data_IF_248060080129
#
_entry.id   IF_248060080129
#
_cell.length_a   1.000
_cell.length_b   1.000
_cell.length_c   1.000
_cell.angle_alpha   90.00
_cell.angle_beta   90.00
_cell.angle_gamma   90.00
#
_symmetry.space_group_name_H-M   'P 1'
#
loop_
_entity.id
_entity.type
_entity.pdbx_description
1 polymer ?
#
# COMPACT_ATOMS: atom_id res chain seq x y z
N UNK A 1 16.12 -31.54 41.49
CA UNK A 1 14.74 -30.19 41.68
C UNK A 1 14.74 -29.03 40.90
N UNK A 2 16.25 -28.62 41.92
CA UNK A 2 16.16 -26.86 41.78
C UNK A 2 16.62 -26.34 39.98
N UNK A 3 17.62 -27.58 39.44
CA UNK A 3 17.88 -27.45 38.38
C UNK A 3 16.59 -27.29 37.35
N UNK A 4 15.71 -28.46 37.36
CA UNK A 4 14.54 -28.54 36.90
C UNK A 4 13.73 -27.40 36.86
N UNK A 5 13.50 -26.83 37.90
CA UNK A 5 12.52 -25.82 38.43
C UNK A 5 13.13 -24.46 37.16
N UNK A 6 14.44 -24.18 37.33
CA UNK A 6 14.77 -23.19 36.78
C UNK A 6 14.72 -23.34 34.90
N UNK A 7 14.78 -24.69 34.66
CA UNK A 7 14.55 -24.73 33.36
C UNK A 7 13.19 -24.67 33.08
N UNK A 8 12.55 -25.12 33.95
CA UNK A 8 10.51 -25.16 33.32
C UNK A 8 10.54 -23.49 33.63
N UNK A 9 11.05 -22.24 34.42
CA UNK A 9 10.99 -21.37 34.71
C UNK A 9 11.41 -20.17 33.27
N UNK A 10 12.74 -20.90 32.76
CA UNK A 10 12.80 -20.09 31.65
C UNK A 10 12.04 -20.78 30.12
N UNK A 11 11.44 -21.69 29.99
CA UNK A 11 11.04 -21.87 29.14
C UNK A 11 9.56 -21.02 28.87
N UNK A 12 8.71 -21.11 30.57
CA UNK A 12 7.54 -20.40 30.93
C UNK A 12 8.08 -18.26 30.46
N UNK A 13 8.93 -17.71 30.37
CA UNK A 13 9.79 -16.89 30.31
C UNK A 13 9.77 -16.68 28.52
N UNK A 14 10.48 -17.66 27.78
CA UNK A 14 10.08 -17.59 26.56
C UNK A 14 9.15 -17.79 26.19
N UNK A 15 8.58 -18.86 26.55
CA UNK A 15 7.49 -19.58 26.12
C UNK A 15 6.10 -17.62 26.07
N UNK A 16 6.09 -16.92 27.34
CA UNK A 16 5.45 -15.87 27.35
C UNK A 16 6.08 -14.90 26.55
N UNK A 17 7.41 -14.43 26.52
CA UNK A 17 7.90 -13.74 25.47
C UNK A 17 7.52 -13.51 23.93
N UNK A 18 7.81 -14.87 23.77
CA UNK A 18 7.24 -15.44 22.23
C UNK A 18 5.93 -15.02 22.29
N UNK A 19 4.84 -15.17 22.98
CA UNK A 19 3.71 -14.44 22.59
C UNK A 19 3.45 -13.16 22.82
N UNK A 20 3.89 -12.43 23.55
CA UNK A 20 3.90 -11.13 23.54
C UNK A 20 4.33 -10.56 22.50
N UNK A 21 5.66 -10.96 21.75
CA UNK A 21 6.26 -10.88 20.50
C UNK A 21 5.81 -11.00 19.21
N UNK A 22 4.72 -12.17 18.83
CA UNK A 22 4.24 -13.10 18.25
C UNK A 22 2.64 -12.35 18.07
N UNK A 23 2.74 -11.21 19.05
CA UNK A 23 1.07 -10.62 18.83
C UNK A 23 0.44 -10.18 17.59
N UNK A 24 -0.43 -11.07 16.53
CA UNK A 24 -0.51 -10.99 15.33
C UNK A 24 -1.32 -8.70 15.52
N UNK A 25 -2.11 -9.03 16.95
CA UNK A 25 -2.97 -7.65 17.07
C UNK A 25 -1.11 -6.03 16.94
N UNK A 26 -0.01 -6.39 16.71
CA UNK A 26 1.04 -5.12 16.76
C UNK A 26 1.48 -5.51 15.63
N UNK A 27 0.86 -6.20 14.26
CA UNK A 27 1.49 -6.18 13.02
C UNK A 27 1.02 -4.66 12.53
N UNK A 28 1.78 -3.82 11.44
CA UNK A 28 1.25 -3.26 10.44
C UNK A 28 -0.10 -3.12 10.15
N UNK A 29 -0.50 -4.57 9.69
CA UNK A 29 -1.77 -4.24 8.96
C UNK A 29 -2.79 -4.14 9.87
N UNK A 30 -2.80 -5.07 11.16
CA UNK A 30 -3.71 -5.05 12.44
C UNK A 30 -3.44 -3.53 12.66
N UNK A 31 -2.78 -2.72 13.27
CA UNK A 31 -2.69 -1.62 13.28
C UNK A 31 -3.74 -0.31 12.30
N UNK A 32 -3.38 -1.05 11.17
CA UNK A 32 -3.92 -0.12 10.00
C UNK A 32 -6.26 -0.74 9.97
N UNK A 33 -5.99 -1.60 10.17
CA UNK A 33 -7.31 -2.12 10.64
C UNK A 33 -8.22 -1.42 11.70
N UNK A 34 -7.59 -0.96 12.60
CA UNK A 34 -7.91 -1.16 14.03
C UNK A 34 -8.03 0.81 13.85
N UNK A 35 -6.68 1.18 12.84
CA UNK A 35 -7.12 2.70 12.62
C UNK A 35 -8.46 2.72 11.39
N UNK A 36 -9.03 2.00 10.46
CA UNK A 36 -9.92 2.31 9.36
C UNK A 36 -10.86 1.86 10.47
N UNK A 37 -11.25 0.89 11.44
CA UNK A 37 -12.33 0.98 11.62
C UNK A 37 -12.81 2.12 12.72
N UNK A 38 -11.75 2.94 13.36
CA UNK A 38 -11.71 3.85 14.06
C UNK A 38 -12.17 3.36 15.25
N UNK A 39 -12.15 2.24 15.79
CA UNK A 39 -12.68 1.81 17.50
C UNK A 39 -12.21 2.70 18.31
N UNK A 40 -10.64 2.38 17.90
CA UNK A 40 -9.56 2.70 18.93
C UNK A 40 -8.95 4.13 18.62
N UNK A 41 -9.27 4.79 17.28
CA UNK A 41 -8.35 5.64 16.90
C UNK A 41 -9.13 6.92 16.17
N UNK A 42 -8.97 8.33 16.38
CA UNK A 42 -9.15 8.93 15.78
C UNK A 42 -8.53 8.94 14.08
N UNK A 43 -9.25 9.32 13.74
CA UNK A 43 -9.30 9.31 11.79
C UNK A 43 -9.12 11.05 10.74
N UNK A 44 -8.78 11.64 10.97
CA UNK A 44 -8.91 12.67 10.01
C UNK A 44 -8.31 12.93 8.88
N UNK A 45 -9.30 13.02 7.51
CA UNK A 45 -8.63 13.63 6.40
C UNK A 45 -8.05 14.88 6.59
N UNK A 46 -6.71 15.18 6.50
CA UNK A 46 -5.79 16.27 6.16
C UNK A 46 -6.00 16.81 4.55
N UNK A 47 -5.75 16.00 3.91
CA UNK A 47 -5.55 16.24 2.14
C UNK A 47 -6.55 15.08 1.51
N UNK A 48 -7.01 16.01 0.43
CA UNK A 48 -7.57 15.03 -0.39
C UNK A 48 -7.11 14.56 -1.68
N UNK A 49 -5.96 15.44 -2.12
CA UNK A 49 -5.17 15.07 -3.43
C UNK A 49 -3.90 15.40 -3.30
N UNK A 50 -3.09 14.40 -2.90
CA UNK A 50 -1.43 14.04 -2.82
C UNK A 50 -0.66 13.68 -4.44
N UNK A 51 -0.26 14.24 -4.71
CA UNK A 51 -0.05 14.00 -5.86
C UNK A 51 0.98 13.53 -5.92
N UNK A 52 1.62 11.84 -7.04
CA UNK A 52 2.50 10.88 -7.20
C UNK A 52 2.78 11.11 -8.50
N UNK A 53 3.81 10.31 -8.75
CA UNK A 53 4.77 11.14 -9.90
C UNK A 53 5.58 9.85 -9.65
N UNK A 54 5.74 8.48 -10.54
CA UNK A 54 5.82 7.12 -10.24
C UNK A 54 7.06 7.16 -11.80
N UNK A 55 8.07 6.78 -11.97
CA UNK A 55 8.93 6.47 -13.39
C UNK A 55 8.81 4.95 -13.39
N UNK A 56 8.53 4.01 -14.36
CA UNK A 56 8.49 2.55 -14.18
C UNK A 56 9.18 2.62 -15.07
N UNK A 57 10.54 1.95 -15.20
CA UNK A 57 11.99 1.60 -15.61
C UNK A 57 11.60 0.88 -17.04
N UNK A 58 12.36 0.68 -18.29
CA UNK A 58 12.32 -0.08 -19.32
C UNK A 58 12.98 -1.23 -18.90
N UNK A 59 13.87 -1.69 -17.59
CA UNK A 59 13.98 -2.96 -17.09
C UNK A 59 12.83 -3.89 -16.34
N UNK A 60 12.15 -3.13 -15.61
CA UNK A 60 10.70 -3.83 -14.92
C UNK A 60 9.52 -4.19 -16.24
N UNK A 61 10.08 -3.82 -17.63
CA UNK A 61 8.87 -4.04 -18.21
C UNK A 61 9.48 -5.62 -19.14
N UNK A 62 8.42 -6.70 -18.77
CA UNK A 62 8.52 -8.00 -19.67
C UNK A 62 8.77 -8.23 -21.51
N UNK A 63 9.19 -8.74 -21.89
CA UNK A 63 9.72 -8.41 -23.98
C UNK A 63 8.74 -9.81 -24.27
N UNK A 64 8.54 -10.61 -23.03
CA UNK A 64 7.89 -12.00 -23.52
C UNK A 64 6.77 -12.40 -23.29
N UNK A 65 5.71 -12.86 -23.80
CA UNK A 65 4.13 -13.19 -23.28
C UNK A 65 4.52 -14.43 -22.43
N UNK A 66 3.58 -14.12 -21.20
CA UNK A 66 3.55 -14.66 -20.29
C UNK A 66 5.09 -14.78 -19.20
N UNK A 67 5.76 -13.81 -19.44
CA UNK A 67 6.54 -13.37 -18.64
C UNK A 67 6.48 -12.71 -17.32
N UNK A 68 7.05 -12.90 -16.18
CA UNK A 68 6.14 -11.78 -14.68
C UNK A 68 8.25 -12.09 -14.23
N UNK A 69 7.61 -10.12 -14.10
CA UNK A 69 8.95 -9.81 -13.01
C UNK A 69 8.73 -9.81 -11.85
N UNK A 70 9.10 -10.16 -10.87
CA UNK A 70 9.03 -9.76 -9.50
C UNK A 70 9.83 -8.11 -9.07
N UNK A 71 9.86 -7.33 -8.84
CA UNK A 71 10.88 -6.33 -8.39
C UNK A 71 10.82 -6.12 -6.83
N UNK A 72 9.06 -5.78 -5.98
CA UNK A 72 9.22 -5.48 -4.87
C UNK A 72 10.20 -4.37 -4.46
N UNK A 73 10.41 -3.59 -5.39
CA UNK A 73 10.66 -1.77 -5.43
C UNK A 73 10.04 -0.46 -5.06
N UNK A 74 10.67 0.17 -3.66
CA UNK A 74 10.10 1.37 -3.54
C UNK A 74 9.90 2.48 -4.82
N UNK A 75 8.98 3.16 -5.73
CA UNK A 75 8.49 3.28 -6.51
C UNK A 75 8.18 5.06 -5.86
N UNK A 76 7.60 5.42 -5.31
CA UNK A 76 7.48 6.53 -4.57
C UNK A 76 7.53 6.42 -2.89
N UNK A 77 7.75 7.76 -2.01
CA UNK A 77 7.60 7.75 -0.75
C UNK A 77 6.91 9.22 -0.67
N UNK A 78 5.03 9.06 0.48
CA UNK A 78 4.40 9.93 0.60
C UNK A 78 4.54 10.00 2.07
N UNK A 79 5.15 11.12 3.16
CA UNK A 79 4.92 10.70 4.53
C UNK A 79 5.51 10.14 4.96
N UNK A 80 6.82 9.38 4.57
CA UNK A 80 7.39 8.11 5.28
C UNK A 80 6.11 6.53 4.88
N UNK A 81 5.29 7.08 4.13
CA UNK A 81 4.77 5.74 3.47
C UNK A 81 5.29 5.65 2.41
N UNK A 82 5.10 4.12 1.47
CA UNK A 82 5.66 3.82 0.63
C UNK A 82 4.51 3.47 -0.48
N UNK A 83 5.20 3.71 -1.59
CA UNK A 83 4.37 2.55 -2.45
C UNK A 83 5.39 1.56 -3.38
N UNK A 84 4.70 0.66 -3.53
CA UNK A 84 5.88 -0.25 -4.37
C UNK A 84 5.49 -0.99 -5.39
N UNK A 85 6.25 -1.32 -6.66
CA UNK A 85 6.09 -1.83 -7.35
C UNK A 85 6.09 -3.24 -7.35
N UNK A 86 5.44 -4.28 -7.28
CA UNK A 86 5.29 -5.61 -7.03
C UNK A 86 5.94 -6.66 -7.78
N UNK A 87 4.64 -6.52 -8.61
CA UNK A 87 5.30 -7.13 -10.13
C UNK A 87 4.96 -6.86 -11.36
N UNK A 88 5.22 -7.15 -12.65
CA UNK A 88 4.95 -6.38 -13.94
C UNK A 88 4.91 -8.09 -14.93
N UNK A 89 3.74 -8.46 -15.19
CA UNK A 89 2.96 -9.18 -15.99
C UNK A 89 2.84 -9.21 -17.34
N UNK A 90 3.49 -9.70 -18.35
CA UNK A 90 3.09 -9.79 -19.68
C UNK A 90 1.73 -11.14 -19.85
N UNK A 91 0.61 -10.39 -20.10
CA UNK A 91 -0.47 -11.21 -20.02
C UNK A 91 -1.22 -11.51 -21.25
N UNK A 92 -1.85 -12.09 -21.58
CA UNK A 92 -2.64 -12.23 -22.94
C UNK A 92 -3.25 -10.81 -23.87
N UNK A 93 -3.62 -10.11 -23.29
CA UNK A 93 -4.16 -8.81 -23.81
C UNK A 93 -3.39 -7.36 -23.21
N UNK A 94 -2.51 -7.25 -22.47
CA UNK A 94 -1.61 -6.48 -21.41
C UNK A 94 -0.45 -6.83 -21.08
N UNK A 95 0.43 -5.33 -20.61
CA UNK A 95 1.41 -5.64 -19.45
C UNK A 95 0.78 -4.92 -18.43
N UNK A 96 0.46 -5.66 -17.43
CA UNK A 96 0.14 -5.53 -16.11
C UNK A 96 0.96 -5.00 -14.76
N UNK A 97 0.31 -4.17 -14.56
CA UNK A 97 1.63 -3.23 -13.25
C UNK A 97 1.06 -3.70 -12.06
N UNK A 98 1.41 -4.14 -10.98
CA UNK A 98 0.17 -4.44 -9.19
C UNK A 98 2.22 -3.33 -8.62
N UNK A 99 1.10 -2.56 -7.72
CA UNK A 99 1.79 -1.63 -6.95
C UNK A 99 0.63 -1.86 -5.55
N UNK A 100 1.20 -2.50 -4.40
CA UNK A 100 1.15 -2.53 -2.84
C UNK A 100 1.87 -1.25 -2.24
N UNK A 101 0.76 -0.22 -1.77
CA UNK A 101 0.63 0.77 -0.53
C UNK A 101 1.04 0.71 0.91
N UNK A 102 1.95 0.58 1.14
CA UNK A 102 2.75 0.33 2.80
C UNK A 102 2.75 1.44 3.87
N UNK A 103 1.63 1.57 4.81
CA UNK A 103 1.33 2.73 5.67
C UNK A 103 2.38 2.12 6.65
N UNK A 104 3.45 2.77 6.81
CA UNK A 104 4.40 3.06 7.74
C UNK A 104 3.50 3.03 9.53
N UNK A 105 2.80 2.65 10.09
CA UNK A 105 2.10 2.52 11.35
C UNK A 105 2.72 2.88 12.30
N UNK A 106 2.24 3.42 13.24
CA UNK A 106 2.50 3.88 14.53
C UNK A 106 1.67 3.85 15.17
N UNK A 107 2.09 2.95 16.72
CA UNK A 107 0.83 2.40 17.45
C UNK A 107 -0.17 3.47 18.02
N UNK A 108 0.72 4.93 18.60
CA UNK A 108 -0.07 6.15 18.95
C UNK A 108 -0.28 7.43 18.36
N UNK A 109 -0.26 6.78 17.04
CA UNK A 109 -0.64 7.89 16.01
C UNK A 109 0.54 8.15 14.98
N UNK A 110 0.14 8.54 13.67
CA UNK A 110 0.92 9.11 13.01
C UNK A 110 0.11 9.19 11.43
N UNK A 111 0.67 9.22 10.10
CA UNK A 111 -0.06 9.49 8.76
C UNK A 111 -0.37 8.31 7.91
N UNK A 112 -1.42 8.14 7.48
CA UNK A 112 -1.83 6.92 6.46
C UNK A 112 -2.36 7.54 5.63
N UNK A 113 -1.83 7.03 4.25
CA UNK A 113 -2.29 7.22 2.60
C UNK A 113 -3.31 6.30 2.11
N UNK A 114 -4.19 6.81 1.38
CA UNK A 114 -5.08 6.06 1.20
C UNK A 114 -5.95 6.81 -0.72
N UNK A 115 -5.57 5.62 -1.32
CA UNK A 115 -6.27 5.99 -3.14
C UNK A 115 -8.12 5.69 -2.62
N UNK A 116 -8.45 5.10 -1.49
CA UNK A 116 -9.64 5.40 -1.40
C UNK A 116 -10.43 5.86 -0.13
N UNK A 117 -11.72 6.54 0.08
CA UNK A 117 -12.64 7.37 0.84
C UNK A 117 -12.49 6.57 2.05
N UNK A 118 -11.81 6.61 3.22
CA UNK A 118 -12.43 6.16 4.61
C UNK A 118 -13.63 6.87 4.84
N UNK A 119 -14.86 6.44 5.31
CA UNK A 119 -15.91 6.66 5.84
C UNK A 119 -15.79 7.01 7.60
N UNK A 120 -17.13 7.62 7.66
CA UNK A 120 -16.40 7.41 9.20
C UNK A 120 -17.06 6.36 10.65
N UNK A 121 -17.73 5.35 9.20
CA UNK A 121 -18.28 3.66 9.73
C UNK A 121 -16.59 2.82 9.52
N UNK A 122 -16.42 3.09 8.65
CA UNK A 122 -14.87 2.55 8.41
C UNK A 122 -15.37 1.68 7.17
N UNK A 123 -16.02 2.05 6.19
CA UNK A 123 -16.29 1.51 5.07
C UNK A 123 -15.91 2.32 4.03
N UNK A 124 -15.47 1.74 2.62
CA UNK A 124 -13.75 2.67 2.24
C UNK A 124 -14.76 2.25 1.02
N UNK A 125 -14.40 3.58 0.14
CA UNK A 125 -15.44 3.72 -1.17
C UNK A 125 -14.28 4.02 -2.54
N UNK A 126 -14.27 3.81 -3.44
CA UNK A 126 -13.34 3.72 -4.81
C UNK A 126 -12.77 5.28 -5.18
N UNK A 127 -13.74 6.18 -4.59
CA UNK A 127 -13.00 7.69 -4.66
C UNK A 127 -12.92 8.11 -6.18
N UNK A 128 -12.12 8.75 -6.75
CA UNK A 128 -11.83 9.65 -7.90
C UNK A 128 -10.29 9.16 -8.87
N UNK A 129 -10.16 7.65 -7.82
CA UNK A 129 -8.83 7.09 -8.93
C UNK A 129 -8.75 6.89 -9.90
N UNK A 130 -9.42 6.26 -10.83
CA UNK A 130 -9.33 6.35 -12.17
C UNK A 130 -9.21 7.70 -13.17
N UNK A 131 -10.24 8.74 -12.61
CA UNK A 131 -10.27 9.79 -13.19
C UNK A 131 -9.27 10.73 -13.18
N UNK A 132 -8.29 10.43 -11.96
CA UNK A 132 -7.01 10.89 -11.44
C UNK A 132 -5.84 10.44 -11.91
N UNK A 133 -5.69 9.33 -12.78
CA UNK A 133 -4.76 8.76 -13.33
C UNK A 133 -4.07 9.05 -14.32
N UNK A 134 -2.95 9.47 -15.02
CA UNK A 134 -2.21 9.73 -16.37
C UNK A 134 -1.47 8.97 -16.37
N UNK A 135 -1.13 8.31 -17.66
CA UNK A 135 0.35 7.91 -18.09
C UNK A 135 0.83 8.28 -19.16
N UNK A 136 2.07 8.61 -19.49
CA UNK A 136 2.41 9.37 -20.03
C UNK A 136 3.99 8.75 -20.24
N UNK A 137 4.34 8.35 -21.94
CA UNK A 137 5.50 7.58 -22.00
C UNK A 137 7.42 8.69 -21.68
N UNK A 138 8.05 8.60 -21.93
CA UNK A 138 9.03 9.02 -21.75
C UNK A 138 9.44 10.10 -22.71
N UNK A 139 8.88 10.42 -23.56
CA UNK A 139 9.04 11.53 -24.39
C UNK A 139 7.82 12.67 -23.96
N UNK A 140 6.81 12.27 -22.96
CA UNK A 140 5.80 13.04 -22.22
C UNK A 140 4.51 13.08 -23.13
N UNK A 141 3.98 11.99 -23.90
CA UNK A 141 2.56 12.02 -24.75
C UNK A 141 2.05 10.64 -24.11
N UNK A 142 0.90 10.94 -23.72
CA UNK A 142 -0.54 10.43 -23.04
C UNK A 142 -0.42 8.63 -23.60
N UNK A 143 -0.38 8.23 -22.84
CA UNK A 143 -0.90 6.51 -23.19
C UNK A 143 -2.10 6.41 -22.26
N UNK A 144 -2.53 5.57 -23.18
CA UNK A 144 -4.39 5.22 -23.00
C UNK A 144 -4.08 3.98 -21.34
N UNK A 145 -4.58 4.65 -20.06
CA UNK A 145 -4.67 2.46 -19.62
C UNK A 145 -5.71 2.01 -19.79
N UNK A 146 -5.34 1.45 -19.98
CA UNK A 146 -5.99 -0.37 -20.44
C UNK A 146 -6.80 -0.96 -18.78
N UNK A 147 -6.69 -1.89 -18.56
CA UNK A 147 -7.34 -2.82 -16.95
C UNK A 147 -6.95 -1.95 -15.99
N UNK A 148 -7.62 -1.24 -15.32
CA UNK A 148 -7.31 -0.82 -14.17
C UNK A 148 -8.11 -1.19 -12.25
N UNK A 149 -7.56 -1.60 -11.68
CA UNK A 149 -7.70 -2.64 -10.23
C UNK A 149 -7.28 -1.45 -9.60
N UNK A 150 -8.67 -1.82 -8.17
CA UNK A 150 -7.65 -1.41 -6.72
C UNK A 150 -7.90 -2.67 -5.76
N UNK A 151 -6.86 -2.68 -5.18
CA UNK A 151 -6.81 -3.89 -4.33
C UNK A 151 -7.14 -3.72 -2.79
N UNK A 152 -6.78 -4.84 -1.89
CA UNK A 152 -6.73 -4.51 -0.59
C UNK A 152 -5.62 -3.42 0.00
N UNK A 153 -5.81 -2.81 1.04
CA UNK A 153 -4.58 -2.12 1.79
C UNK A 153 -4.27 -1.24 0.67
N UNK A 154 -5.05 -0.20 0.07
CA UNK A 154 -5.01 0.25 -0.48
C UNK A 154 -3.92 0.68 -2.29
N UNK A 155 -3.84 -0.89 -1.95
CA UNK A 155 -3.20 -1.35 -3.44
C UNK A 155 -3.74 -0.39 -4.80
N UNK A 156 -2.73 -0.89 -5.21
CA UNK A 156 -3.64 -0.45 -7.24
C UNK A 156 -2.95 -1.04 -8.62
N UNK A 157 -3.35 -1.69 -9.26
CA UNK A 157 -3.20 -1.93 -10.13
C UNK A 157 -3.40 -1.07 -11.96
N UNK A 158 -2.49 -1.28 -13.10
CA UNK A 158 -2.88 -0.71 -14.33
C UNK A 158 -2.19 -1.84 -15.51
N UNK A 159 -3.27 -1.59 -16.43
CA UNK A 159 -2.64 -2.52 -17.60
C UNK A 159 -2.13 -1.82 -18.88
N UNK A 160 -1.51 -1.75 -19.66
CA UNK A 160 -1.06 -1.08 -20.86
C UNK A 160 -1.74 -2.29 -21.93
N UNK A 161 -2.65 -1.78 -23.16
CA UNK A 161 -3.04 -2.85 -23.83
C UNK A 161 -1.57 -2.91 -24.73
N UNK A 162 -1.71 -4.26 -25.52
CA UNK A 162 -0.23 -4.91 -26.18
C UNK A 162 -0.28 -4.35 -27.21
N UNK A 163 -0.87 -3.36 -27.96
CA UNK A 163 -1.09 -2.36 -28.72
C UNK A 163 -0.33 -1.33 -28.70
N UNK A 164 -0.37 -0.36 -27.07
CA UNK A 164 0.21 0.02 -26.74
C UNK A 164 2.05 -0.15 -25.85
N UNK A 165 2.19 -1.46 -26.00
CA UNK A 165 3.32 -1.38 -25.47
C UNK A 165 4.68 -1.22 -26.25
N UNK A 166 5.43 -1.09 -27.49
CA UNK A 166 5.67 -0.13 -27.83
C UNK A 166 6.03 1.31 -27.41
N UNK A 167 4.98 1.66 -26.54
CA UNK A 167 5.40 3.52 -26.08
C UNK A 167 5.83 3.33 -24.85
N UNK A 168 5.72 2.20 -23.99
CA UNK A 168 6.18 2.52 -23.32
C UNK A 168 7.78 1.58 -22.75
N UNK A 169 8.20 1.29 -23.56
CA UNK A 169 9.35 0.36 -23.91
C UNK A 169 10.65 1.11 -23.22
N UNK A 170 10.61 2.17 -23.64
CA UNK A 170 11.65 3.17 -22.90
C UNK A 170 11.57 3.39 -21.38
N UNK A 171 10.46 2.95 -20.67
CA UNK A 171 9.76 3.18 -19.55
C UNK A 171 9.09 4.81 -19.81
N UNK A 172 7.93 4.65 -18.65
CA UNK A 172 7.14 5.86 -18.70
C UNK A 172 6.63 6.41 -17.37
N UNK A 173 5.81 7.39 -17.10
CA UNK A 173 5.41 7.90 -15.71
C UNK A 173 3.76 7.24 -15.31
N UNK A 174 3.32 7.38 -14.41
CA UNK A 174 2.40 6.75 -13.87
C UNK A 174 2.35 8.02 -12.94
N UNK A 175 1.19 8.97 -13.11
CA UNK A 175 0.67 10.47 -12.44
C UNK A 175 -0.28 10.12 -11.93
N UNK A 176 -0.34 10.36 -11.26
CA UNK A 176 -1.94 10.04 -9.74
C UNK A 176 -1.82 11.04 -8.58
N UNK A 177 -3.30 12.23 -8.97
CA UNK A 177 -3.61 12.88 -8.03
C UNK A 177 -4.68 12.73 -6.68
N UNK A 178 -5.06 11.48 -6.25
CA UNK A 178 -5.69 10.18 -5.85
C UNK A 178 -5.71 10.17 -4.49
N UNK A 179 -4.67 10.06 -4.06
CA UNK A 179 -4.22 9.61 -2.97
C UNK A 179 -4.46 10.63 -1.67
N UNK A 180 -4.95 10.27 -0.28
CA UNK A 180 -5.53 11.55 0.37
C UNK A 180 -4.85 10.84 1.76
N UNK A 181 -4.25 11.66 1.73
CA UNK A 181 -4.02 11.62 3.40
C UNK A 181 -4.64 12.09 4.68
N UNK A 182 -4.51 10.67 5.64
CA UNK A 182 -5.64 10.71 6.40
C UNK A 182 -4.54 10.73 8.23
N UNK A 183 -4.30 11.77 8.99
CA UNK A 183 -3.82 11.64 10.01
C UNK A 183 -4.75 10.67 11.43
N UNK A 184 -3.84 10.14 11.97
CA UNK A 184 -4.89 9.06 13.07
C UNK A 184 -4.25 9.47 14.26
N UNK A 185 -5.00 9.00 15.34
CA UNK A 185 -4.19 9.22 16.59
C UNK A 185 -4.80 8.29 17.24
N UNK A 186 -4.54 7.50 18.54
CA UNK A 186 -5.07 6.96 19.64
C UNK A 186 -6.53 7.38 20.48
N UNK A 187 -7.30 7.12 20.63
CA UNK A 187 -8.29 7.68 21.61
C UNK A 187 -7.65 7.13 22.99
N UNK A 188 -7.34 8.42 24.17
CA UNK A 188 -7.14 7.90 25.57
C UNK A 188 -8.72 7.42 26.11
N UNK A 189 -8.31 7.10 26.88
CA UNK A 189 -9.99 6.36 27.71
C UNK A 189 -9.95 7.97 28.22
N UNK A 190 -11.13 8.66 27.88
CA UNK A 190 -11.82 9.34 28.64
C UNK A 190 -12.44 8.46 29.74
N UNK A 191 -12.26 8.75 30.59
CA UNK A 191 -12.72 8.31 32.36
C UNK A 191 -13.78 9.27 32.14
N UNK A 192 -15.00 8.80 32.32
CA UNK A 192 -16.23 9.89 32.20
C UNK A 192 -16.07 10.25 33.55
N UNK A 193 -16.62 11.15 34.23
CA UNK A 193 -16.66 11.23 35.36
C UNK A 193 -17.88 10.90 36.00
#
# INVERSE_FOLDING_TARGET
MKKVISICFILLVVAFASVFLYNPQLSNNALEQQVLSQQKYYLILQDRKVPIDIFVKPEWIPKAQDEEIIIQEVVATIEGNDILLDNVAYRENDIYFSFTTKNNMQRNGGILIANQIIEKNGEVSSGNFLSLLNLNNANGEVIIPGQLGIGPGFDFSLGVELEDAPSIQQGFYVKNASYMLYRYKKKFFEFGE
#
